data_IF_807941556195
#
_entry.id   IF_807941556195
#
_cell.length_a   1.000
_cell.length_b   1.000
_cell.length_c   1.000
_cell.angle_alpha   90.00
_cell.angle_beta   90.00
_cell.angle_gamma   90.00
#
_symmetry.space_group_name_H-M   'P 1'
#
loop_
_entity.id
_entity.type
_entity.pdbx_description
1 polymer ?
#
# COMPACT_ATOMS: atom_id res chain seq x y z
N UNK A 1 -8.96 -0.52 -16.69
CA UNK A 1 -8.98 -1.89 -15.73
C UNK A 1 -8.34 -2.80 -15.10
N UNK A 2 -7.69 -3.18 -16.42
CA UNK A 2 -6.52 -4.80 -15.70
C UNK A 2 -5.35 -4.01 -14.99
N UNK A 3 -4.87 -3.27 -15.80
CA UNK A 3 -3.66 -2.64 -15.31
C UNK A 3 -3.53 -2.45 -13.76
N UNK A 4 -4.89 -1.25 -13.29
CA UNK A 4 -4.87 -0.57 -12.27
C UNK A 4 -5.25 -1.98 -11.19
N UNK A 5 -5.93 -2.88 -11.70
CA UNK A 5 -6.60 -3.90 -10.40
C UNK A 5 -4.78 -4.58 -10.34
N UNK A 6 -3.96 -5.00 -10.85
CA UNK A 6 -2.58 -5.34 -10.91
C UNK A 6 -1.69 -4.35 -9.72
N UNK A 7 -1.92 -3.40 -10.19
CA UNK A 7 -1.03 -2.16 -9.37
C UNK A 7 -1.83 -2.39 -7.37
N UNK A 8 -2.95 -2.36 -7.56
CA UNK A 8 -4.19 -2.71 -6.56
C UNK A 8 -3.51 -3.96 -5.81
N UNK A 9 -3.42 -5.15 -6.46
CA UNK A 9 -2.65 -6.61 -5.99
C UNK A 9 -1.11 -6.08 -5.32
N UNK A 10 -0.17 -5.32 -6.04
CA UNK A 10 1.11 -4.88 -5.87
C UNK A 10 1.08 -4.52 -4.94
N UNK A 11 0.23 -3.24 -4.57
CA UNK A 11 0.90 -2.66 -3.10
C UNK A 11 -0.02 -3.07 -2.06
N UNK A 12 -1.14 -4.11 -1.83
CA UNK A 12 -1.43 -4.82 -1.08
C UNK A 12 -0.75 -6.02 -0.52
N UNK A 13 -0.27 -6.53 -1.67
CA UNK A 13 1.11 -7.74 -1.47
C UNK A 13 2.41 -6.92 -0.92
N UNK A 14 2.85 -5.65 -1.39
CA UNK A 14 3.83 -5.38 -1.11
C UNK A 14 3.41 -4.48 0.56
N UNK A 15 2.49 -4.26 0.98
CA UNK A 15 1.85 -4.15 2.67
C UNK A 15 1.96 -5.36 3.23
N UNK A 16 1.39 -6.35 3.14
CA UNK A 16 1.22 -7.92 3.58
C UNK A 16 2.75 -7.96 3.78
N UNK A 17 3.76 -8.08 3.06
CA UNK A 17 5.10 -8.37 2.83
C UNK A 17 5.68 -7.98 4.08
N UNK A 18 5.74 -6.26 3.91
CA UNK A 18 6.07 -5.56 5.12
C UNK A 18 5.33 -6.13 6.80
N UNK A 19 3.91 -6.04 6.82
CA UNK A 19 3.87 -6.30 8.18
C UNK A 19 4.44 -8.15 8.50
N UNK A 20 4.19 -8.78 7.79
CA UNK A 20 3.81 -10.23 7.55
C UNK A 20 5.25 -10.39 8.47
N UNK A 21 6.69 -9.75 7.87
CA UNK A 21 7.95 -10.02 8.15
C UNK A 21 7.91 -8.96 9.59
N UNK A 22 7.60 -8.11 9.69
CA UNK A 22 7.20 -7.54 10.83
C UNK A 22 7.42 -8.51 11.92
N UNK A 23 5.58 -9.20 12.04
CA UNK A 23 5.39 -10.76 12.72
C UNK A 23 6.32 -11.53 12.93
N UNK A 24 6.83 -12.39 11.62
CA UNK A 24 7.38 -13.24 11.59
C UNK A 24 8.76 -13.25 12.20
N UNK A 25 9.49 -12.06 12.28
CA UNK A 25 11.29 -11.79 12.32
C UNK A 25 10.90 -10.66 13.83
N UNK A 26 9.87 -10.66 15.33
CA UNK A 26 9.70 -9.86 15.26
C UNK A 26 10.90 -10.69 16.91
N UNK A 27 10.83 -12.09 17.04
CA UNK A 27 11.60 -12.62 17.96
C UNK A 27 12.54 -13.01 18.21
N UNK A 28 13.18 -13.08 16.71
CA UNK A 28 14.34 -12.88 16.10
C UNK A 28 14.83 -13.12 14.80
N UNK A 29 15.96 -13.09 14.34
CA UNK A 29 16.10 -13.14 13.04
C UNK A 29 17.85 -13.43 12.98
N UNK A 30 18.13 -14.13 11.71
CA UNK A 30 19.59 -14.64 11.32
C UNK A 30 20.53 -13.43 11.53
N UNK A 31 20.15 -12.14 12.08
CA UNK A 31 20.64 -10.98 12.21
C UNK A 31 20.85 -10.78 13.69
N UNK A 32 19.97 -10.71 14.02
CA UNK A 32 19.50 -10.40 15.52
C UNK A 32 18.63 -11.17 16.53
N UNK A 33 19.41 -12.64 16.61
CA UNK A 33 18.95 -13.53 17.49
C UNK A 33 18.28 -14.02 18.71
N UNK A 34 18.65 -12.35 19.55
CA UNK A 34 17.87 -12.38 20.73
C UNK A 34 16.95 -11.01 21.02
N UNK A 35 16.53 -10.56 19.20
CA UNK A 35 15.30 -9.63 19.27
C UNK A 35 14.43 -9.38 20.14
N UNK A 36 13.86 -10.18 20.66
CA UNK A 36 12.66 -10.68 22.09
C UNK A 36 13.01 -9.84 22.86
N UNK A 37 14.14 -9.62 23.20
CA UNK A 37 15.15 -8.90 24.30
C UNK A 37 15.35 -7.65 24.16
N UNK A 38 15.17 -7.11 23.06
CA UNK A 38 15.27 -5.47 22.66
C UNK A 38 14.11 -5.03 22.55
N UNK A 39 12.52 -6.33 22.66
CA UNK A 39 11.25 -5.43 22.52
C UNK A 39 10.87 -5.18 21.30
N UNK A 40 9.42 -4.85 21.40
CA UNK A 40 8.21 -4.70 20.19
C UNK A 40 9.66 -3.12 19.72
N UNK A 41 9.33 -2.14 20.32
CA UNK A 41 9.67 -0.83 19.92
C UNK A 41 11.32 -0.35 20.40
N UNK A 42 12.07 -0.46 19.38
CA UNK A 42 13.45 -0.05 19.95
C UNK A 42 14.04 0.75 18.51
N UNK A 43 15.12 1.32 18.28
CA UNK A 43 15.16 1.84 16.81
C UNK A 43 16.25 0.66 16.41
N UNK A 44 17.75 0.37 16.43
CA UNK A 44 18.06 -0.45 16.35
C UNK A 44 19.07 -1.72 17.40
N UNK A 45 19.72 -2.44 16.85
CA UNK A 45 21.29 -2.73 17.42
C UNK A 45 22.25 -2.19 17.48
N UNK A 46 22.49 -1.12 17.52
CA UNK A 46 23.87 -0.64 17.43
C UNK A 46 24.66 -0.73 15.69
N UNK A 47 25.70 0.27 15.51
CA UNK A 47 26.32 0.10 14.08
C UNK A 47 26.97 -1.33 13.59
N UNK A 48 26.82 -1.94 14.51
CA UNK A 48 27.13 -3.29 14.12
C UNK A 48 26.87 -4.26 13.07
N UNK A 49 27.20 -5.25 12.51
CA UNK A 49 27.07 -6.30 11.51
C UNK A 49 26.41 -5.18 10.24
N UNK A 50 26.67 -3.98 9.85
CA UNK A 50 26.52 -3.37 8.61
C UNK A 50 25.56 -2.19 8.92
N UNK A 51 25.15 -1.95 10.25
CA UNK A 51 23.41 -1.75 10.59
C UNK A 51 22.24 -2.33 10.66
N UNK A 52 22.13 -1.66 11.74
CA UNK A 52 20.52 -2.34 12.16
C UNK A 52 19.64 -1.61 12.48
N UNK A 53 19.69 -0.42 11.78
CA UNK A 53 18.66 0.65 11.90
C UNK A 53 16.83 -0.08 11.36
N UNK A 54 15.64 0.28 11.94
CA UNK A 54 14.75 -0.19 11.33
C UNK A 54 14.53 -1.42 12.01
N UNK A 55 14.63 -2.65 12.52
CA UNK A 55 14.83 -3.68 12.79
C UNK A 55 13.75 -3.83 13.51
N UNK A 56 12.59 -3.52 14.40
CA UNK A 56 11.93 -3.63 15.41
C UNK A 56 10.82 -4.02 14.78
N UNK A 57 9.57 -5.21 15.06
CA UNK A 57 8.49 -4.76 14.41
C UNK A 57 7.47 -3.59 14.66
N UNK A 58 8.00 -2.46 15.21
CA UNK A 58 7.59 -1.06 15.30
C UNK A 58 7.68 -0.41 13.94
N UNK A 59 9.04 -0.36 13.62
CA UNK A 59 9.33 0.32 12.20
C UNK A 59 8.73 -0.86 10.95
N UNK A 60 8.02 -1.62 11.04
CA UNK A 60 7.82 -2.33 10.52
C UNK A 60 6.44 -2.12 10.28
N UNK A 61 5.72 -1.09 11.36
CA UNK A 61 4.45 -0.58 11.40
C UNK A 61 4.83 0.29 10.69
N UNK A 62 6.07 1.16 10.77
CA UNK A 62 5.91 2.53 10.16
C UNK A 62 5.88 2.69 8.98
N UNK A 63 6.51 1.46 8.19
CA UNK A 63 6.74 1.15 6.79
C UNK A 63 5.60 0.59 6.39
N UNK A 64 4.67 0.24 6.74
CA UNK A 64 3.61 -0.15 6.88
C UNK A 64 2.72 0.57 6.30
N UNK A 65 2.44 1.74 7.43
CA UNK A 65 1.71 3.15 7.30
C UNK A 65 2.18 3.28 6.11
N UNK A 66 3.06 3.73 5.59
CA UNK A 66 3.38 4.39 4.05
C UNK A 66 2.82 3.32 2.68
N UNK A 67 3.25 2.25 3.02
CA UNK A 67 2.80 1.28 2.10
C UNK A 67 1.18 1.08 2.06
N UNK A 68 0.43 1.45 3.05
CA UNK A 68 -0.69 1.79 3.28
C UNK A 68 -1.57 2.51 2.85
N UNK A 69 -1.02 3.87 3.05
CA UNK A 69 -1.28 5.16 2.40
C UNK A 69 -1.00 4.84 0.91
N UNK A 70 -0.20 4.38 0.50
CA UNK A 70 -0.01 4.24 -0.97
C UNK A 70 -0.92 3.50 -1.90
N UNK A 71 -1.47 2.82 -1.28
CA UNK A 71 -2.57 1.09 -1.96
C UNK A 71 -3.91 1.53 -1.89
N UNK A 72 -4.26 2.65 -0.73
CA UNK A 72 -5.27 3.46 -0.33
C UNK A 72 -5.66 4.20 -1.20
N UNK A 73 -4.54 5.24 -1.29
CA UNK A 73 -4.85 6.43 -2.51
C UNK A 73 -5.14 5.92 -3.62
N UNK A 74 -4.19 5.04 -4.16
CA UNK A 74 -4.42 4.24 -5.96
C UNK A 74 -5.72 4.04 -6.16
N UNK A 75 -6.72 2.94 -4.91
CA UNK A 75 -8.02 2.64 -4.84
C UNK A 75 -8.38 4.00 -5.02
N UNK A 76 -8.78 4.66 -3.93
CA UNK A 76 -9.32 6.05 -3.81
C UNK A 76 -9.55 6.86 -5.68
N UNK A 77 -7.92 6.74 -6.44
CA UNK A 77 -8.35 7.96 -7.32
C UNK A 77 -8.52 6.47 -8.61
N UNK A 78 -8.44 5.51 -8.42
CA UNK A 78 -8.93 4.64 -9.40
C UNK A 78 -10.53 4.71 -9.34
N UNK A 79 -11.18 4.61 -8.23
CA UNK A 79 -12.53 5.02 -7.92
C UNK A 79 -13.20 6.12 -8.52
N UNK A 80 -12.28 7.55 -8.08
CA UNK A 80 -12.76 8.77 -8.66
C UNK A 80 -12.78 8.95 -9.87
N UNK A 81 -11.74 8.38 -10.67
CA UNK A 81 -11.43 8.37 -12.18
C UNK A 81 -12.85 7.72 -12.85
N UNK A 82 -13.03 6.33 -12.48
CA UNK A 82 -13.67 5.36 -13.50
C UNK A 82 -15.29 6.00 -13.05
N UNK A 83 -15.21 6.33 -11.90
CA UNK A 83 -16.89 7.03 -11.52
C UNK A 83 -17.37 8.11 -12.63
N UNK A 84 -16.23 9.37 -12.56
CA UNK A 84 -16.88 10.53 -13.29
C UNK A 84 -16.41 10.34 -14.95
N UNK A 85 -15.85 9.28 -15.38
CA UNK A 85 -15.51 9.24 -16.75
C UNK A 85 -16.13 7.86 -17.13
N UNK A 86 -16.92 7.01 -16.69
CA UNK A 86 -17.84 6.04 -17.54
C UNK A 86 -18.92 5.42 -16.50
N UNK A 87 -19.24 5.99 -15.82
CA UNK A 87 -20.24 5.93 -15.10
C UNK A 87 -21.54 7.36 -14.81
N UNK A 88 -21.08 8.02 -14.13
CA UNK A 88 -21.56 9.65 -13.48
C UNK A 88 -21.50 10.29 -15.00
N UNK A 89 -22.91 11.08 -14.49
CA UNK A 89 -23.11 11.96 -15.66
C UNK A 89 -24.78 12.34 -15.59
N UNK A 90 -24.95 12.82 -16.36
CA UNK A 90 -26.06 13.65 -16.90
C UNK A 90 -26.99 12.95 -17.92
N UNK A 91 -28.07 12.31 -17.81
CA UNK A 91 -29.04 11.93 -18.91
C UNK A 91 -30.00 12.97 -19.86
N UNK A 92 -29.18 12.81 -21.07
CA UNK A 92 -30.03 13.66 -22.29
C UNK A 92 -31.49 13.35 -22.20
N UNK A 93 -32.26 14.47 -23.24
CA UNK A 93 -33.96 13.95 -23.48
C UNK A 93 -33.53 12.65 -24.23
N UNK A 94 -32.77 12.29 -25.13
CA UNK A 94 -32.58 11.10 -26.00
C UNK A 94 -32.34 9.62 -24.96
N UNK A 95 -32.23 10.03 -23.72
CA UNK A 95 -32.27 8.78 -23.19
C UNK A 95 -30.02 8.38 -22.82
N UNK A 96 -29.80 9.00 -23.82
CA UNK A 96 -27.99 9.23 -23.26
C UNK A 96 -27.18 9.86 -22.41
N UNK A 97 -26.91 9.24 -21.81
CA UNK A 97 -26.00 9.53 -21.03
C UNK A 97 -24.38 10.25 -21.03
N UNK A 98 -24.57 11.94 -21.10
CA UNK A 98 -23.04 12.70 -20.66
C UNK A 98 -22.62 12.47 -19.31
N UNK A 99 -21.16 11.84 -19.67
CA UNK A 99 -20.17 11.59 -18.67
C UNK A 99 -19.81 12.97 -18.48
N UNK A 100 -19.49 12.94 -17.04
CA UNK A 100 -18.29 14.39 -15.73
C UNK A 100 -17.07 14.27 -16.82
N UNK A 101 -16.58 13.45 -17.26
CA UNK A 101 -15.30 13.80 -17.94
C UNK A 101 -14.67 12.04 -19.15
N UNK A 102 -15.76 12.45 -19.60
CA UNK A 102 -16.42 12.10 -21.64
C UNK A 102 -15.62 10.85 -21.52
N UNK A 103 -15.61 9.90 -20.67
CA UNK A 103 -15.11 8.33 -21.21
C UNK A 103 -13.46 8.12 -21.25
N UNK A 104 -12.75 9.21 -20.82
CA UNK A 104 -11.19 10.10 -21.15
C UNK A 104 -10.58 8.50 -19.95
N UNK A 105 -11.21 7.63 -19.13
CA UNK A 105 -10.59 6.25 -19.26
C UNK A 105 -9.51 5.31 -20.08
N UNK A 106 -10.73 4.79 -20.33
CA UNK A 106 -9.90 4.22 -22.10
C UNK A 106 -9.25 4.16 -22.83
N UNK A 107 -9.03 5.65 -23.31
CA UNK A 107 -7.94 5.98 -23.98
C UNK A 107 -6.17 6.14 -23.28
N UNK A 108 -5.73 6.19 -22.35
CA UNK A 108 -4.84 6.27 -21.63
C UNK A 108 -4.39 5.12 -20.83
#
# INVERSE_FOLDING_TARGET
DFMVHHIHAFTIHVTVLILLKGVLYARSSKLIPDKANLGFRFPCDGPGRGGTCQSSSWDHVFLGLFWMYNSISVVLFHFSWKMQSDVWGTITPDGAISHITGGNFAQR
#
